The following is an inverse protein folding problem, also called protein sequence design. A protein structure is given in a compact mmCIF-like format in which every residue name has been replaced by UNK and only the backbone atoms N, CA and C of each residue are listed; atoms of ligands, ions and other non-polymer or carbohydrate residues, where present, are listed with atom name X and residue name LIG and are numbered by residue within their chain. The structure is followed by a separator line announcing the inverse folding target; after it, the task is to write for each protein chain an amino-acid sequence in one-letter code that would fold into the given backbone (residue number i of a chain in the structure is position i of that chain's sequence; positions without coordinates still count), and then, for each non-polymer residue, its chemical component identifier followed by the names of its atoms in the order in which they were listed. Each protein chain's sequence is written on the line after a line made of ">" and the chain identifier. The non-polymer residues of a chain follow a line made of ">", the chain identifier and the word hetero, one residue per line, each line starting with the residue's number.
data_IF_918506384936
#
_entry.id   IF_918506384936
#
_cell.length_a   1.000
_cell.length_b   1.000
_cell.length_c   1.000
_cell.angle_alpha   90.00
_cell.angle_beta   90.00
_cell.angle_gamma   90.00
#
_symmetry.space_group_name_H-M   'P 1'
#
loop_
_entity.id
_entity.type
_entity.pdbx_description
1 polymer ?
#
# COMPACT_ATOMS: atom_id res chain seq x y z
N UNK A 1 -7.18 3.47 6.77
CA UNK A 1 -6.42 4.39 5.92
C UNK A 1 -7.03 3.70 4.07
N UNK A 2 -7.38 3.39 3.78
CA UNK A 2 -7.81 3.22 2.46
C UNK A 2 -9.29 4.09 2.04
N UNK A 3 -9.33 4.48 1.13
CA UNK A 3 -10.61 5.32 0.68
C UNK A 3 -11.22 4.39 0.39
N UNK A 4 -12.76 4.94 0.49
CA UNK A 4 -13.87 3.86 0.09
C UNK A 4 -14.12 3.59 -0.93
N UNK A 5 -14.29 4.59 -2.12
CA UNK A 5 -14.37 4.06 -3.58
C UNK A 5 -13.29 4.85 -4.13
N UNK A 6 -11.99 5.14 -3.67
CA UNK A 6 -10.80 5.48 -5.08
C UNK A 6 -9.78 4.04 -4.83
N UNK A 7 -9.68 3.74 -6.43
CA UNK A 7 -9.00 2.30 -6.57
C UNK A 7 -7.97 2.65 -5.82
N UNK A 8 -7.31 1.49 -5.66
CA UNK A 8 -5.51 1.62 -5.32
C UNK A 8 -5.47 -0.15 -6.03
N UNK A 9 -3.94 0.11 -6.84
CA UNK A 9 -3.34 -1.48 -6.89
C UNK A 9 -2.69 -2.44 -5.99
N UNK A 10 -3.28 -3.19 -4.83
CA UNK A 10 -2.77 -4.29 -4.33
C UNK A 10 -1.98 -4.87 -4.50
N UNK A 11 -1.31 -5.64 -4.10
CA UNK A 11 -0.41 -6.65 -4.08
C UNK A 11 -0.14 -7.55 -3.16
N UNK A 12 0.02 -8.79 -3.68
CA UNK A 12 -0.07 -9.72 -2.76
C UNK A 12 1.34 -9.74 -2.56
N UNK A 13 2.27 -9.55 -1.14
CA UNK A 13 3.69 -9.37 -0.73
C UNK A 13 4.55 -10.98 -1.27
N UNK A 14 3.69 -11.98 -1.98
CA UNK A 14 3.97 -13.24 -2.38
C UNK A 14 4.68 -12.60 -3.65
N UNK A 15 3.94 -12.90 -4.59
CA UNK A 15 3.86 -12.11 -5.77
C UNK A 15 5.52 -11.45 -6.06
N UNK A 16 5.60 -10.04 -5.12
CA UNK A 16 6.77 -9.92 -5.18
C UNK A 16 7.75 -10.36 -5.28
N UNK A 17 7.94 -11.63 -4.42
CA UNK A 17 8.81 -12.46 -4.03
C UNK A 17 8.93 -13.46 -5.36
N UNK A 18 7.99 -13.83 -6.04
CA UNK A 18 8.08 -14.81 -7.04
C UNK A 18 7.96 -13.69 -8.42
N UNK A 19 8.16 -12.75 -8.39
CA UNK A 19 8.44 -11.59 -9.36
C UNK A 19 10.10 -11.72 -9.53
N UNK A 20 10.61 -11.34 -8.14
CA UNK A 20 11.82 -11.02 -7.97
C UNK A 20 12.93 -12.83 -8.34
N UNK A 21 12.10 -13.68 -8.02
CA UNK A 21 12.97 -15.47 -8.36
C UNK A 21 13.07 -15.41 -9.38
N UNK A 22 11.93 -14.91 -10.46
CA UNK A 22 12.03 -15.24 -11.66
C UNK A 22 13.52 -14.22 -12.67
N UNK A 23 13.13 -13.24 -12.25
CA UNK A 23 14.55 -12.31 -12.46
C UNK A 23 15.69 -12.77 -12.30
N UNK A 24 15.70 -12.97 -11.23
CA UNK A 24 17.08 -14.09 -10.72
C UNK A 24 17.68 -15.18 -11.18
N UNK A 25 16.81 -15.97 -11.55
CA UNK A 25 16.70 -17.23 -12.42
C UNK A 25 17.06 -16.93 -14.02
N UNK A 26 16.67 -16.04 -14.62
CA UNK A 26 16.90 -15.64 -15.75
C UNK A 26 17.97 -16.14 -16.56
N UNK A 27 18.24 -16.57 -17.73
CA UNK A 27 19.33 -16.75 -18.32
C UNK A 27 20.68 -16.00 -18.12
N UNK A 28 20.19 -14.96 -18.70
CA UNK A 28 20.91 -13.80 -18.05
C UNK A 28 20.08 -12.28 -17.50
N UNK A 29 20.41 -12.57 -15.65
CA UNK A 29 20.30 -11.92 -14.89
C UNK A 29 20.77 -10.37 -14.94
N UNK A 30 22.04 -9.93 -15.75
CA UNK A 30 22.72 -8.87 -15.72
C UNK A 30 21.69 -7.51 -16.32
N UNK A 31 20.71 -7.80 -17.09
CA UNK A 31 20.06 -6.98 -17.54
C UNK A 31 19.20 -6.73 -16.98
N UNK A 32 18.88 -6.96 -15.10
CA UNK A 32 18.13 -6.41 -14.30
C UNK A 32 19.09 -5.70 -13.26
N UNK A 33 20.21 -5.87 -13.39
CA UNK A 33 21.17 -4.81 -12.83
C UNK A 33 20.91 -3.39 -12.37
N UNK A 34 20.65 -3.42 -10.94
CA UNK A 34 20.67 -1.14 -11.09
C UNK A 34 18.86 -1.56 -11.80
N UNK A 35 18.44 -2.12 -12.10
CA UNK A 35 17.08 -1.63 -12.72
C UNK A 35 16.08 -1.65 -11.39
N UNK A 36 14.80 -0.62 -11.49
CA UNK A 36 13.96 -0.29 -10.55
C UNK A 36 12.80 -0.74 -11.37
N UNK A 37 11.92 -1.76 -10.64
CA UNK A 37 10.73 -2.08 -10.90
C UNK A 37 10.09 -1.81 -9.76
N UNK A 38 8.82 -1.35 -10.28
CA UNK A 38 7.19 -0.65 -9.38
C UNK A 38 6.45 -2.10 -9.92
N UNK A 39 5.87 -2.76 -8.67
CA UNK A 39 4.77 -3.32 -9.27
C UNK A 39 3.15 -3.20 -8.52
N UNK A 40 2.65 -3.61 -8.87
CA UNK A 40 1.40 -3.28 -8.24
C UNK A 40 0.47 -4.87 -8.53
N UNK A 41 -1.18 -4.72 -7.76
CA UNK A 41 -2.00 -5.90 -8.26
C UNK A 41 -2.54 -5.49 -9.66
N UNK A 42 -3.09 -6.61 -10.26
CA UNK A 42 -3.89 -6.69 -11.57
C UNK A 42 -4.75 -6.34 -11.68
N UNK A 43 -5.63 -5.68 -10.41
CA UNK A 43 -7.01 -5.17 -10.74
C UNK A 43 -6.78 -3.62 -9.52
N UNK A 44 -7.96 -2.81 -9.72
CA UNK A 44 -7.82 -2.12 -9.19
C UNK A 44 -8.96 -2.39 -8.33
N UNK A 45 -9.41 -2.13 -6.72
CA UNK A 45 -9.78 -2.72 -5.89
C UNK A 45 -10.40 -0.86 -5.13
N UNK A 46 -11.45 -0.51 -4.21
CA UNK A 46 -11.43 0.23 -3.66
C UNK A 46 -11.41 -0.44 -1.88
N UNK A 47 -11.23 0.71 -1.01
CA UNK A 47 -11.31 -0.07 0.32
C UNK A 47 -12.75 -0.41 0.21
N UNK A 48 -14.01 -0.36 -0.29
CA UNK A 48 -15.06 -1.22 -0.03
C UNK A 48 -15.37 -2.26 -0.27
N UNK A 49 -14.47 -2.86 -1.70
CA UNK A 49 -14.01 -4.11 -1.93
C UNK A 49 -13.38 -4.67 -1.01
N UNK A 50 -11.85 -4.50 -0.08
CA UNK A 50 -11.64 -4.71 0.60
C UNK A 50 -12.10 -5.47 1.73
N UNK A 51 -13.05 -4.87 2.53
CA UNK A 51 -14.01 -5.00 3.13
C UNK A 51 -15.44 -6.05 2.73
N UNK A 52 -15.88 -6.04 1.50
CA UNK A 52 -16.57 -7.15 1.39
C UNK A 52 -15.67 -8.06 1.05
N UNK A 53 -14.08 -8.46 0.79
CA UNK A 53 -13.45 -9.72 0.80
C UNK A 53 -13.53 -10.25 2.14
N UNK A 54 -13.30 -9.56 3.24
CA UNK A 54 -13.42 -9.97 4.58
C UNK A 54 -14.19 -9.91 4.90
N UNK A 55 -15.52 -9.63 4.94
CA UNK A 55 -16.66 -10.42 5.28
C UNK A 55 -17.08 -11.54 4.72
N UNK A 56 -16.48 -11.79 3.49
CA UNK A 56 -16.68 -12.96 3.13
C UNK A 56 -16.07 -13.94 3.76
N UNK A 57 -14.65 -14.17 3.91
CA UNK A 57 -13.91 -14.39 4.30
C UNK A 57 -14.44 -15.18 6.02
N UNK A 58 -14.80 -14.08 6.78
CA UNK A 58 -15.06 -13.99 8.02
C UNK A 58 -16.65 -14.58 7.88
N UNK A 59 -17.06 -14.68 7.15
CA UNK A 59 -19.02 -15.09 6.85
C UNK A 59 -19.72 -13.89 7.99
N UNK A 60 -19.33 -12.95 8.36
CA UNK A 60 -19.69 -11.88 8.93
C UNK A 60 -19.75 -10.53 8.48
N UNK A 61 -20.75 -9.62 8.70
CA UNK A 61 -20.72 -8.40 8.25
C UNK A 61 -20.03 -7.86 9.40
N UNK A 62 -18.90 -6.59 9.00
CA UNK A 62 -18.13 -5.82 9.84
C UNK A 62 -18.66 -4.47 10.03
N UNK A 63 -19.07 -4.43 11.59
CA UNK A 63 -20.10 -3.47 12.81
C UNK A 63 -19.46 -2.22 12.07
N UNK A 64 -18.33 -2.10 12.25
CA UNK A 64 -17.73 -0.46 11.93
C UNK A 64 -16.62 -0.53 11.34
N UNK A 65 -17.05 0.90 10.21
CA UNK A 65 -15.97 0.96 9.07
C UNK A 65 -15.29 2.22 9.08
N UNK A 66 -14.23 2.64 9.46
CA UNK A 66 -13.76 3.70 9.32
C UNK A 66 -12.68 4.39 8.10
N UNK A 67 -13.21 4.47 7.12
CA UNK A 67 -12.84 4.87 5.79
C UNK A 67 -11.18 5.85 6.15
N UNK A 68 -9.95 5.57 5.37
CA UNK A 68 -9.66 7.11 5.60
C UNK A 68 -8.61 7.52 6.98
N UNK A 69 -8.99 6.45 7.72
CA UNK A 69 -8.71 6.47 9.19
C UNK A 69 -6.93 6.95 9.18
N UNK A 70 -6.56 7.59 9.79
CA UNK A 70 -5.19 7.42 10.11
C UNK A 70 -4.97 8.13 11.78
N UNK A 71 -5.38 7.66 12.65
CA UNK A 71 -5.55 8.04 14.02
C UNK A 71 -4.17 6.51 14.75
N UNK A 72 -4.13 6.00 13.69
CA UNK A 72 -3.05 5.43 13.97
C UNK A 72 -1.59 5.98 14.18
N UNK A 73 -0.88 7.10 13.08
CA UNK A 73 0.11 7.86 13.65
C UNK A 73 -0.04 8.74 14.47
N UNK A 74 -1.17 9.32 15.28
CA UNK A 74 -1.79 9.73 16.79
C UNK A 74 -0.23 8.76 17.73
N UNK A 75 -1.27 7.76 17.56
CA UNK A 75 -0.59 6.78 18.57
C UNK A 75 0.71 6.16 18.19
N UNK A 76 0.98 5.93 16.60
CA UNK A 76 2.92 5.90 16.95
C UNK A 76 3.29 6.98 17.66
N UNK A 77 3.03 8.46 17.73
CA UNK A 77 4.01 9.10 17.56
C UNK A 77 3.78 9.56 19.45
N UNK A 78 2.87 9.27 19.62
CA UNK A 78 2.77 9.14 21.18
C UNK A 78 3.77 7.75 22.08
N UNK A 79 3.78 6.57 21.31
CA UNK A 79 4.14 5.51 22.08
C UNK A 79 5.66 5.53 21.38
N UNK A 80 6.01 5.97 19.90
CA UNK A 80 6.99 5.57 19.63
C UNK A 80 8.21 6.74 19.65
N UNK A 81 7.36 7.95 19.57
CA UNK A 81 8.31 9.07 18.97
C UNK A 81 8.39 10.27 20.36
N UNK A 82 6.93 10.44 21.29
CA UNK A 82 6.75 11.63 21.85
C UNK A 82 7.98 12.17 22.84
N UNK A 83 8.53 10.57 23.13
CA UNK A 83 9.79 10.34 24.23
C UNK A 83 11.23 10.92 23.82
N UNK A 84 11.62 11.04 22.43
CA UNK A 84 12.17 10.99 21.28
C UNK A 84 12.41 12.25 21.12
N UNK A 85 13.67 12.86 20.82
CA UNK A 85 13.74 14.73 20.23
C UNK A 85 13.13 15.12 18.92
N UNK A 86 12.46 14.06 18.08
CA UNK A 86 12.24 14.09 17.43
C UNK A 86 10.98 15.19 17.03
N UNK A 87 11.17 15.85 16.00
CA UNK A 87 9.34 17.06 15.45
C UNK A 87 8.47 15.99 15.47
N UNK A 88 7.66 16.33 16.34
CA UNK A 88 6.08 15.78 15.96
C UNK A 88 5.42 16.12 14.88
N UNK A 89 5.63 17.84 14.50
CA UNK A 89 5.16 18.16 13.13
C UNK A 89 5.51 17.33 11.98
N UNK A 90 6.78 17.33 11.88
CA UNK A 90 7.44 16.10 10.81
C UNK A 90 6.74 15.19 10.69
N UNK A 91 6.43 14.25 12.19
CA UNK A 91 6.37 12.59 12.09
C UNK A 91 4.52 12.75 11.68
N UNK A 92 4.15 13.84 12.48
CA UNK A 92 2.33 13.74 12.20
C UNK A 92 2.46 14.38 10.41
N UNK A 93 3.16 14.77 9.93
CA UNK A 93 3.43 14.95 8.55
C UNK A 93 2.60 14.11 7.74
N UNK A 94 3.22 12.93 7.84
CA UNK A 94 2.70 11.57 7.71
C UNK A 94 1.04 11.07 7.36
N UNK A 95 0.40 11.69 7.87
CA UNK A 95 -1.24 11.94 7.38
C UNK A 95 -1.49 12.38 6.75
N UNK A 96 -0.82 13.43 5.75
CA UNK A 96 -1.40 13.69 4.34
C UNK A 96 -0.78 12.39 3.46
N UNK A 97 0.24 11.68 3.60
CA UNK A 97 0.72 10.86 2.60
C UNK A 97 -0.34 10.19 1.82
N UNK A 98 -1.30 9.74 2.64
CA UNK A 98 -2.77 8.80 1.60
C UNK A 98 -3.28 9.52 0.66
N UNK A 99 -3.16 10.89 0.88
CA UNK A 99 -4.50 12.22 0.02
C UNK A 99 -3.73 11.38 -1.48
N UNK A 100 -2.62 11.37 -2.08
CA UNK A 100 -2.77 10.98 -3.54
C UNK A 100 -3.58 9.61 -3.70
N UNK A 101 -3.52 8.82 -2.94
CA UNK A 101 -4.31 7.15 -3.02
C UNK A 101 -5.50 7.68 -2.94
N UNK A 102 -6.29 8.66 -1.88
CA UNK A 102 -7.45 8.72 -1.90
C UNK A 102 -7.88 9.67 -2.99
N UNK A 103 -6.97 9.83 -3.90
CA UNK A 103 -7.63 11.15 -5.17
C UNK A 103 -7.50 9.87 -6.22
N UNK A 104 -7.18 8.60 -6.00
CA UNK A 104 -7.27 7.59 -7.12
C UNK A 104 -6.14 7.69 -7.89
N UNK A 105 -5.21 8.13 -7.48
CA UNK A 105 -3.87 8.24 -8.32
C UNK A 105 -3.39 6.90 -8.17
N UNK A 106 -3.33 5.64 -7.10
CA UNK A 106 -2.66 4.57 -7.16
C UNK A 106 -2.80 3.53 -7.58
N UNK A 107 -3.57 3.47 -8.49
CA UNK A 107 -4.36 2.09 -9.83
C UNK A 107 -3.12 1.39 -9.79
N UNK A 108 -3.65 0.21 -10.38
CA UNK A 108 -2.84 -1.03 -11.26
C UNK A 108 -2.44 -0.54 -12.28
N UNK A 109 -2.56 0.43 -12.62
CA UNK A 109 -2.00 0.99 -13.72
C UNK A 109 -1.13 2.11 -13.21
N UNK A 110 -0.96 2.34 -12.24
CA UNK A 110 0.36 3.39 -12.53
C UNK A 110 1.97 2.80 -12.37
N UNK A 111 1.63 2.36 -13.27
CA UNK A 111 3.57 1.85 -13.47
C UNK A 111 3.90 0.30 -13.36
N UNK A 112 3.43 -0.41 -13.43
CA UNK A 112 4.38 -1.76 -13.58
C UNK A 112 4.92 -1.85 -15.22
N UNK A 113 6.07 -0.84 -14.77
CA UNK A 113 7.22 -1.01 -15.55
C UNK A 113 8.90 -0.98 -15.28
N UNK A 114 9.76 -1.68 -15.99
CA UNK A 114 11.36 -1.59 -15.84
C UNK A 114 11.58 0.08 -15.95
N UNK A 115 12.01 0.76 -14.75
CA UNK A 115 12.16 2.19 -14.94
C UNK A 115 13.83 1.85 -15.59
N UNK A 116 14.46 2.98 -16.57
CA UNK A 116 15.88 2.91 -16.52
C UNK A 116 16.72 3.49 -15.75
#
# INVERSE_FOLDING_TARGET
>A
MASKDAPVGIIDPTEVGVFAAHLLSDGNPTVHNKARYVLNGPEDITGKQIVDMVEQYIGVQVEEVIYKDVSFIDFLYEHQYAATHQSKNVILSIKHAPETAWEGQCTASTTTAMMP
#
